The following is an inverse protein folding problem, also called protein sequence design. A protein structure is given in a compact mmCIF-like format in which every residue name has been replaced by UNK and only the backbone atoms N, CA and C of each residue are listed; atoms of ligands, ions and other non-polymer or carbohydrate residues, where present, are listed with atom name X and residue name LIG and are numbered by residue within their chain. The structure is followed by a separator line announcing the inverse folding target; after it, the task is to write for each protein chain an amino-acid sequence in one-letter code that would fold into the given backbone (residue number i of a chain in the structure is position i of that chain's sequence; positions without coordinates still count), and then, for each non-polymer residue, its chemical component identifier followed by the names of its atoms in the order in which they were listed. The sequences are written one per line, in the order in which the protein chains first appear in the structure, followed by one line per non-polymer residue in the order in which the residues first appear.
data_IF_031819675768
#
_entry.id   IF_031819675768
#
_cell.length_a   1.000
_cell.length_b   1.000
_cell.length_c   1.000
_cell.angle_alpha   90.00
_cell.angle_beta   90.00
_cell.angle_gamma   90.00
#
_symmetry.space_group_name_H-M   'P 1'
#
loop_
_entity.id
_entity.type
_entity.pdbx_description
1 polymer ?
#
# COMPACT_ATOMS: atom_id res chain seq x y z
N UNK A 1 14.38 -5.81 6.91
CA UNK A 1 13.49 -5.73 6.15
C UNK A 1 12.61 -6.76 5.05
N UNK A 2 12.64 -8.14 5.65
CA UNK A 2 11.98 -9.29 4.97
C UNK A 2 11.76 -9.94 5.76
N UNK A 3 11.15 -10.81 6.14
CA UNK A 3 10.27 -12.03 6.92
C UNK A 3 11.36 -13.33 6.13
N UNK A 4 11.35 -13.33 5.15
CA UNK A 4 12.03 -14.50 4.42
C UNK A 4 13.65 -14.54 4.82
N UNK A 5 14.30 -15.68 5.47
CA UNK A 5 15.94 -15.77 5.45
C UNK A 5 16.43 -15.80 4.63
N UNK A 6 15.84 -16.30 3.38
CA UNK A 6 16.65 -16.20 2.33
C UNK A 6 16.66 -14.37 1.67
N UNK A 7 15.85 -13.77 1.58
CA UNK A 7 16.03 -12.11 1.08
C UNK A 7 16.80 -11.70 2.43
N UNK A 8 16.69 -11.79 3.41
CA UNK A 8 17.48 -11.15 4.78
C UNK A 8 19.05 -11.02 4.67
N UNK A 9 19.44 -12.27 4.16
CA UNK A 9 20.43 -12.30 4.02
C UNK A 9 20.92 -11.11 2.44
N UNK A 10 19.99 -11.29 1.89
CA UNK A 10 20.76 -9.80 0.99
C UNK A 10 20.16 -8.96 1.09
N UNK A 11 19.44 -8.56 2.28
CA UNK A 11 19.92 -7.00 3.02
C UNK A 11 20.62 -6.75 3.87
N UNK A 12 20.94 -7.78 4.29
CA UNK A 12 22.35 -7.58 5.34
C UNK A 12 23.72 -7.70 4.43
N UNK A 13 23.45 -8.03 3.16
CA UNK A 13 25.27 -8.03 2.26
C UNK A 13 25.33 -7.61 1.23
N UNK A 14 23.87 -8.10 0.31
CA UNK A 14 24.19 -7.19 -1.06
C UNK A 14 23.79 -5.77 -1.34
N UNK A 15 22.60 -5.74 -0.50
CA UNK A 15 22.42 -4.19 -0.39
C UNK A 15 22.84 -3.48 -0.10
N UNK A 16 23.61 -3.32 1.28
CA UNK A 16 24.85 -2.55 2.11
C UNK A 16 26.44 -2.49 0.80
N UNK A 17 26.66 -3.86 0.51
CA UNK A 17 27.60 -3.28 -0.92
C UNK A 17 27.47 -2.74 -2.14
N UNK A 18 26.30 -2.75 -2.43
CA UNK A 18 25.24 -2.01 -3.63
C UNK A 18 26.22 -0.77 -3.18
N UNK A 19 25.29 -0.31 -1.82
CA UNK A 19 25.22 1.29 -1.27
C UNK A 19 26.50 1.67 -0.82
N UNK A 20 27.63 0.84 -0.32
CA UNK A 20 28.75 1.84 -0.07
C UNK A 20 29.85 1.97 -1.89
N UNK A 21 29.27 1.12 -2.84
CA UNK A 21 29.97 1.69 -4.20
C UNK A 21 28.99 2.66 -4.52
N UNK A 22 27.91 3.19 -4.21
CA UNK A 22 26.81 4.07 -4.83
C UNK A 22 26.07 5.49 -3.93
N UNK A 23 26.68 6.66 -3.98
CA UNK A 23 26.48 7.69 -3.04
C UNK A 23 25.55 7.74 -2.38
N UNK A 24 24.31 7.64 -3.61
CA UNK A 24 23.04 8.10 -3.36
C UNK A 24 22.41 6.84 -2.98
N UNK A 25 22.67 5.48 -2.90
CA UNK A 25 21.88 4.53 -2.29
C UNK A 25 22.00 4.84 -0.72
N UNK A 26 23.51 5.07 -0.41
CA UNK A 26 23.90 5.01 0.34
C UNK A 26 23.14 6.39 1.68
N UNK A 27 22.90 7.41 0.73
CA UNK A 27 21.51 8.42 1.36
C UNK A 27 20.19 7.88 1.68
N UNK A 28 19.92 7.37 0.95
CA UNK A 28 18.80 6.10 1.00
C UNK A 28 18.48 5.07 2.16
N UNK A 29 19.80 4.64 2.02
CA UNK A 29 19.52 3.67 3.36
C UNK A 29 19.97 4.44 4.33
N UNK A 30 20.82 5.45 4.65
CA UNK A 30 21.04 6.53 5.62
C UNK A 30 19.81 6.83 6.37
N UNK A 31 18.87 7.08 5.16
CA UNK A 31 17.79 7.85 5.05
C UNK A 31 16.52 7.25 6.26
N UNK A 32 17.01 5.95 5.13
CA UNK A 32 15.87 4.65 6.06
C UNK A 32 15.92 3.85 7.20
N UNK A 33 17.34 3.92 7.55
CA UNK A 33 17.89 3.89 9.21
C UNK A 33 17.28 4.31 10.19
N UNK A 34 17.80 5.83 9.59
CA UNK A 34 17.16 7.06 10.32
C UNK A 34 16.13 7.18 11.05
N UNK A 35 15.41 6.73 10.06
CA UNK A 35 13.60 6.40 9.89
C UNK A 35 13.16 5.51 11.11
N UNK A 36 13.50 4.41 10.85
CA UNK A 36 13.54 3.33 11.79
C UNK A 36 14.11 3.80 13.06
N UNK A 37 15.44 4.07 13.50
CA UNK A 37 15.75 4.61 15.08
C UNK A 37 14.87 5.57 15.13
N UNK A 38 14.20 6.99 14.93
CA UNK A 38 13.16 7.83 14.72
C UNK A 38 12.35 7.06 15.45
N UNK A 39 11.18 6.39 14.19
CA UNK A 39 10.24 6.06 15.03
C UNK A 39 10.46 4.61 16.11
N UNK A 40 11.32 4.45 16.36
CA UNK A 40 11.82 3.97 17.49
C UNK A 40 11.73 4.39 18.90
N UNK A 41 12.63 5.72 18.79
CA UNK A 41 12.92 6.13 20.02
C UNK A 41 11.02 7.05 20.26
N UNK A 42 10.16 7.26 19.60
CA UNK A 42 8.94 7.86 19.41
C UNK A 42 8.02 7.20 19.54
N UNK A 43 7.57 5.85 20.41
CA UNK A 43 6.67 5.16 20.33
C UNK A 43 4.92 5.78 20.63
N UNK A 44 5.50 7.22 21.37
CA UNK A 44 4.22 7.99 21.54
C UNK A 44 3.84 8.81 20.73
N UNK A 45 4.14 8.75 19.57
CA UNK A 45 3.36 9.48 18.34
C UNK A 45 2.39 7.66 17.26
N UNK A 46 2.69 6.58 18.20
CA UNK A 46 1.36 5.05 17.87
C UNK A 46 0.44 5.04 18.54
N UNK A 47 0.26 5.54 19.52
CA UNK A 47 -0.68 4.85 20.48
C UNK A 47 -1.54 6.37 21.05
N UNK A 48 -2.41 7.09 19.77
CA UNK A 48 -3.44 7.77 20.89
C UNK A 48 -4.72 6.87 21.32
N UNK A 49 -4.42 5.66 22.16
CA UNK A 49 -5.56 4.92 22.60
C UNK A 49 -5.07 5.13 24.09
N UNK A 50 -6.01 5.95 25.32
CA UNK A 50 -5.88 6.07 26.67
C UNK A 50 -4.70 6.92 27.30
N UNK A 51 -5.03 7.97 27.31
CA UNK A 51 -5.05 9.08 28.23
C UNK A 51 -5.97 10.11 28.54
N UNK A 52 -7.34 9.48 29.15
CA UNK A 52 -8.27 10.15 30.06
C UNK A 52 -7.36 10.29 31.76
N UNK A 53 -6.98 11.76 31.86
CA UNK A 53 -6.41 11.40 33.40
C UNK A 53 -4.80 11.63 33.50
N UNK A 54 -3.97 12.48 33.57
CA UNK A 54 -3.29 12.59 34.47
C UNK A 54 -2.83 14.21 34.18
N UNK A 55 -3.42 14.66 35.23
CA UNK A 55 -2.98 16.04 35.49
C UNK A 55 -1.62 16.32 36.58
N UNK A 56 -0.66 16.80 36.06
CA UNK A 56 0.44 16.89 37.19
C UNK A 56 2.00 17.30 36.66
N UNK A 57 2.15 18.38 36.55
CA UNK A 57 4.03 18.87 36.68
C UNK A 57 4.80 18.77 35.61
N UNK A 58 4.73 20.35 35.02
CA UNK A 58 5.58 20.65 34.63
C UNK A 58 6.94 20.16 34.33
N UNK A 59 7.27 19.96 33.13
CA UNK A 59 9.04 20.23 32.28
C UNK A 59 9.11 19.55 31.16
N UNK A 60 8.33 20.36 30.42
CA UNK A 60 8.63 20.09 28.82
C UNK A 60 8.94 21.08 28.08
N UNK A 61 10.06 21.79 28.43
CA UNK A 61 11.11 22.42 27.10
C UNK A 61 13.16 21.89 26.68
N UNK A 62 12.31 21.25 25.89
CA UNK A 62 14.03 20.33 25.18
C UNK A 62 13.68 19.39 24.01
N UNK A 63 12.63 19.23 24.17
CA UNK A 63 12.68 17.33 23.31
C UNK A 63 11.97 17.69 21.99
N UNK A 64 11.93 19.04 21.46
CA UNK A 64 10.62 18.86 19.72
C UNK A 64 11.62 19.48 19.35
N UNK A 65 12.88 20.40 19.83
CA UNK A 65 13.73 20.66 18.97
C UNK A 65 15.40 19.74 18.36
N UNK A 66 15.12 18.82 19.55
CA UNK A 66 16.08 17.82 18.92
C UNK A 66 15.43 16.61 17.76
N UNK A 67 14.16 16.24 17.76
CA UNK A 67 13.66 15.09 17.17
C UNK A 67 13.34 16.19 15.93
N UNK A 68 13.16 17.65 15.80
CA UNK A 68 13.15 18.71 14.51
C UNK A 68 14.12 17.91 13.40
N UNK A 69 15.31 18.08 14.26
CA UNK A 69 16.87 18.16 13.98
C UNK A 69 17.06 16.96 12.97
N UNK A 70 16.94 15.77 13.83
CA UNK A 70 17.11 14.74 13.38
C UNK A 70 15.96 14.11 12.40
N UNK A 71 14.58 14.63 12.16
CA UNK A 71 13.43 14.28 10.76
C UNK A 71 14.35 15.18 9.56
N UNK A 72 15.04 16.42 9.70
CA UNK A 72 15.59 17.58 9.06
C UNK A 72 16.57 16.08 8.34
N UNK A 73 17.41 15.90 9.09
CA UNK A 73 18.82 15.47 9.09
C UNK A 73 18.30 13.83 7.97
N UNK A 74 16.89 13.14 8.24
CA UNK A 74 16.32 12.25 7.48
C UNK A 74 16.01 12.50 6.14
N UNK A 75 15.14 13.38 6.35
CA UNK A 75 14.29 14.25 4.62
C UNK A 75 15.81 14.14 4.37
N UNK A 76 16.57 15.28 4.37
CA UNK A 76 17.81 15.42 3.62
C UNK A 76 18.21 14.20 2.79
N UNK A 77 18.45 13.56 3.37
CA UNK A 77 18.84 12.07 2.79
C UNK A 77 18.59 11.50 2.09
N UNK A 78 17.03 11.38 2.45
CA UNK A 78 16.08 10.95 1.72
C UNK A 78 16.05 11.77 0.08
N UNK A 79 16.29 12.97 0.48
CA UNK A 79 15.92 14.13 -0.79
C UNK A 79 17.15 13.98 -2.06
N UNK A 80 18.52 13.66 -1.13
CA UNK A 80 19.76 13.60 -2.00
C UNK A 80 19.74 12.38 -2.65
N UNK A 81 19.35 11.22 -1.62
CA UNK A 81 19.01 9.70 -2.77
C UNK A 81 17.81 9.78 -3.52
N UNK A 82 17.18 10.25 -3.37
CA UNK A 82 16.33 10.57 -4.47
C UNK A 82 17.00 11.30 -6.02
N UNK A 83 17.60 11.99 -5.97
CA UNK A 83 18.10 13.21 -6.67
C UNK A 83 19.30 12.53 -6.98
N UNK A 84 19.94 11.64 -6.68
CA UNK A 84 20.68 10.83 -7.75
C UNK A 84 20.18 9.37 -8.13
N UNK A 85 19.42 8.44 -7.45
CA UNK A 85 18.43 7.92 -8.49
C UNK A 85 17.90 8.43 -9.63
N UNK A 86 17.45 9.76 -9.84
CA UNK A 86 17.17 10.12 -10.70
C UNK A 86 17.90 10.31 -11.87
N UNK A 87 19.57 10.53 -11.63
CA UNK A 87 20.10 11.13 -12.43
C UNK A 87 20.49 9.80 -12.54
N UNK A 88 20.86 8.60 -11.96
CA UNK A 88 20.74 7.41 -12.44
C UNK A 88 20.02 7.01 -13.46
N UNK A 89 18.52 6.91 -13.51
CA UNK A 89 17.57 6.61 -14.14
C UNK A 89 17.79 7.24 -15.55
N UNK A 90 18.45 8.83 -15.63
CA UNK A 90 18.55 9.40 -16.78
C UNK A 90 19.67 8.72 -17.79
N UNK A 91 20.16 8.17 -17.14
CA UNK A 91 21.60 7.08 -17.64
C UNK A 91 21.13 5.47 -17.37
N UNK A 92 20.21 5.12 -17.81
CA UNK A 92 19.48 3.50 -17.73
C UNK A 92 20.59 2.60 -18.12
N UNK A 93 21.38 1.54 -18.05
CA UNK A 93 22.28 0.58 -18.78
C UNK A 93 21.71 -0.73 -18.29
N UNK A 94 22.02 -1.52 -19.02
CA UNK A 94 22.29 -3.28 -18.14
C UNK A 94 23.17 -3.08 -17.11
N UNK A 95 24.21 -2.57 -17.33
CA UNK A 95 25.41 -2.53 -15.96
C UNK A 95 24.60 -2.05 -14.77
N UNK A 96 23.61 -0.93 -14.96
CA UNK A 96 23.33 -0.18 -13.47
C UNK A 96 21.96 -0.74 -13.17
N UNK A 97 21.20 -2.02 -13.72
CA UNK A 97 20.29 -2.29 -13.49
C UNK A 97 19.98 -3.27 -11.64
N UNK A 98 21.39 -3.06 -10.96
CA UNK A 98 20.88 -3.77 -9.85
C UNK A 98 20.63 -2.30 -8.96
N UNK A 99 21.81 -1.60 -9.57
CA UNK A 99 21.91 -0.25 -8.88
C UNK A 99 20.40 0.62 -8.75
N UNK A 100 19.66 0.74 -9.79
CA UNK A 100 18.46 0.99 -9.75
C UNK A 100 17.13 0.40 -9.20
N UNK A 101 17.40 -0.89 -9.12
CA UNK A 101 16.65 -1.47 -8.64
C UNK A 101 16.75 -1.78 -6.71
N UNK A 102 17.68 -1.70 -6.29
CA UNK A 102 17.93 -1.33 -4.94
C UNK A 102 18.07 0.26 -4.51
N UNK A 103 17.91 1.09 -5.10
CA UNK A 103 17.44 2.52 -4.94
C UNK A 103 15.84 2.52 -4.69
N UNK A 104 14.96 1.94 -6.09
CA UNK A 104 13.81 1.52 -5.67
C UNK A 104 13.13 0.71 -4.72
N UNK A 105 13.87 -0.13 -4.16
CA UNK A 105 13.21 -1.10 -2.68
C UNK A 105 13.63 -0.05 -1.86
N UNK A 106 14.86 0.54 -1.28
CA UNK A 106 15.00 1.62 -0.57
C UNK A 106 13.84 2.96 -0.38
N UNK A 107 13.93 3.39 -1.69
CA UNK A 107 12.33 4.33 -1.66
C UNK A 107 11.00 3.94 -1.32
N UNK A 108 11.08 2.53 -1.93
CA UNK A 108 9.55 1.92 -1.30
C UNK A 108 9.52 2.05 -0.01
N UNK A 109 10.75 0.89 0.98
CA UNK A 109 10.61 0.71 1.85
C UNK A 109 10.13 2.06 2.84
N UNK A 110 11.08 3.44 2.39
CA UNK A 110 11.28 4.66 2.51
C UNK A 110 9.84 4.97 3.13
N UNK A 111 9.15 5.24 1.74
CA UNK A 111 7.52 5.60 1.45
C UNK A 111 6.57 4.82 2.62
N UNK A 112 6.59 3.63 2.57
CA UNK A 112 5.68 3.03 3.63
C UNK A 112 6.21 3.07 5.20
N UNK A 113 7.52 2.97 5.61
CA UNK A 113 7.85 3.90 6.51
C UNK A 113 7.54 5.39 7.40
N UNK A 114 7.62 5.67 6.33
CA UNK A 114 7.31 7.45 6.55
C UNK A 114 5.82 7.72 6.88
N UNK A 115 4.86 6.57 6.40
CA UNK A 115 3.37 6.79 6.77
C UNK A 115 3.35 6.64 8.34
N UNK A 116 4.03 5.90 9.34
CA UNK A 116 3.97 6.13 10.58
C UNK A 116 4.08 7.33 11.05
N UNK A 117 4.95 7.77 10.29
CA UNK A 117 5.03 9.37 10.68
C UNK A 117 3.76 10.53 10.86
N UNK A 118 3.22 11.37 11.74
CA UNK A 118 2.04 11.88 12.05
C UNK A 118 2.18 13.44 10.51
N UNK A 119 3.83 13.86 10.88
CA UNK A 119 4.09 15.02 10.46
C UNK A 119 5.11 15.29 9.35
N UNK A 120 5.50 14.01 8.57
CA UNK A 120 6.14 14.11 7.43
C UNK A 120 5.70 15.24 6.29
N UNK A 121 4.60 15.46 6.25
CA UNK A 121 3.79 16.30 5.51
C UNK A 121 3.66 17.57 5.55
N UNK A 122 4.66 18.63 5.48
CA UNK A 122 4.34 20.07 5.99
C UNK A 122 3.64 20.41 5.08
N UNK A 123 3.35 20.10 3.94
CA UNK A 123 1.95 20.61 2.81
C UNK A 123 0.65 20.27 3.61
N UNK A 124 0.43 19.28 4.53
CA UNK A 124 -1.08 19.24 5.13
C UNK A 124 -0.69 19.00 6.25
N UNK A 125 -0.14 20.17 7.56
CA UNK A 125 -0.46 20.57 9.01
C UNK A 125 -1.94 20.50 9.04
N UNK A 126 -2.56 19.68 9.77
CA UNK A 126 -3.94 19.67 10.55
C UNK A 126 -4.82 20.12 9.70
N UNK A 127 -5.51 19.21 9.45
CA UNK A 127 -7.12 19.71 8.68
C UNK A 127 -8.25 18.93 8.42
N UNK A 128 -7.44 18.13 6.56
CA UNK A 128 -8.59 17.70 5.91
C UNK A 128 -9.28 16.40 6.28
N UNK A 129 -8.67 15.42 7.23
CA UNK A 129 -9.23 14.03 7.65
C UNK A 129 -8.69 12.98 6.36
N UNK A 130 -8.38 13.72 5.05
CA UNK A 130 -7.58 12.88 4.22
C UNK A 130 -6.84 12.17 3.97
N UNK A 131 -7.05 10.79 3.73
CA UNK A 131 -5.95 9.66 3.29
C UNK A 131 -4.67 9.49 2.64
N UNK A 132 -3.32 9.14 3.18
CA UNK A 132 -2.03 9.87 2.11
C UNK A 132 -2.29 9.01 1.01
N UNK A 133 -2.00 9.48 -0.23
CA UNK A 133 -1.93 8.82 -1.63
C UNK A 133 -0.23 8.65 -1.79
N UNK A 134 0.24 9.95 -1.48
CA UNK A 134 1.67 10.34 -2.19
C UNK A 134 2.65 8.98 -2.28
N UNK A 135 2.62 8.49 -0.77
CA UNK A 135 3.15 7.12 -0.91
C UNK A 135 3.33 6.30 -2.64
N UNK A 136 1.54 6.05 -2.76
CA UNK A 136 1.73 5.48 -4.06
C UNK A 136 2.49 5.69 -5.35
N UNK A 137 2.38 7.08 -5.62
CA UNK A 137 3.09 7.25 -7.06
C UNK A 137 4.68 6.63 -6.67
N UNK A 138 4.89 6.91 -5.34
CA UNK A 138 6.49 6.77 -5.17
C UNK A 138 6.41 5.10 -5.58
N UNK A 139 5.88 4.45 -4.58
CA UNK A 139 6.22 3.40 -4.96
C UNK A 139 5.74 2.43 -6.45
N UNK A 140 4.80 2.89 -7.05
CA UNK A 140 4.06 2.96 -8.48
C UNK A 140 5.29 3.17 -8.96
N UNK A 141 5.88 4.93 -9.35
CA UNK A 141 7.30 4.23 -9.92
C UNK A 141 8.47 3.38 -9.68
N UNK A 142 9.09 3.15 -8.85
CA UNK A 142 10.17 2.31 -7.72
C UNK A 142 9.33 0.71 -8.50
N UNK A 143 8.33 0.38 -8.56
CA UNK A 143 7.87 -1.05 -8.10
C UNK A 143 8.13 -1.55 -10.26
N UNK A 144 7.83 0.06 -10.84
CA UNK A 144 7.86 -0.23 -12.27
C UNK A 144 9.52 -0.03 -12.64
N UNK A 145 10.58 0.34 -12.15
CA UNK A 145 11.57 0.20 -12.25
C UNK A 145 12.01 -1.42 -12.51
N UNK A 146 11.19 -2.12 -11.15
CA UNK A 146 11.81 -3.15 -10.78
C UNK A 146 11.29 -4.08 -12.11
N UNK A 147 10.04 -4.03 -12.32
CA UNK A 147 9.05 -4.49 -13.08
C UNK A 147 9.67 -4.54 -14.79
N UNK A 148 10.36 -3.67 -15.30
CA UNK A 148 10.82 -3.42 -16.51
C UNK A 148 12.25 -4.28 -16.67
N UNK A 149 13.29 -4.14 -15.78
CA UNK A 149 14.29 -4.67 -15.34
C UNK A 149 14.41 -6.54 -14.75
N UNK A 150 12.85 -6.69 -14.58
CA UNK A 150 12.67 -8.11 -13.92
C UNK A 150 13.97 -9.36 -14.41
N UNK A 151 13.56 -9.60 -15.92
CA UNK A 151 14.51 -10.65 -16.02
C UNK A 151 16.06 -10.57 -15.91
N UNK A 152 16.95 -9.51 -15.63
CA UNK A 152 17.92 -9.09 -15.29
C UNK A 152 18.04 -9.48 -13.98
N UNK A 153 17.24 -9.06 -13.15
CA UNK A 153 17.30 -8.86 -11.78
C UNK A 153 17.23 -10.10 -11.12
N UNK A 154 16.56 -11.10 -12.33
CA UNK A 154 16.69 -12.56 -11.48
C UNK A 154 17.88 -13.61 -12.02
N UNK A 155 18.91 -12.94 -12.64
CA UNK A 155 19.83 -13.42 -13.11
C UNK A 155 21.10 -12.67 -12.24
N UNK A 156 20.88 -11.85 -11.41
CA UNK A 156 21.68 -11.17 -10.48
C UNK A 156 21.96 -11.50 -9.37
N UNK A 157 22.72 -10.76 -8.55
CA UNK A 157 22.83 -10.72 -7.02
C UNK A 157 21.76 -10.46 -5.95
N UNK A 158 20.62 -10.31 -6.69
CA UNK A 158 19.26 -9.48 -6.38
C UNK A 158 18.31 -10.53 -6.17
N UNK A 159 18.79 -11.84 -7.05
CA UNK A 159 17.59 -12.73 -7.12
C UNK A 159 17.27 -13.30 -6.62
N UNK A 160 17.55 -12.96 -4.67
CA UNK A 160 16.58 -13.71 -4.06
C UNK A 160 15.60 -13.33 -3.36
N UNK A 161 15.85 -11.95 -3.89
CA UNK A 161 14.35 -10.89 -3.54
C UNK A 161 13.15 -10.70 -5.04
N UNK A 162 13.88 -11.49 -5.66
CA UNK A 162 12.36 -11.51 -6.66
C UNK A 162 12.35 -13.14 -7.11
N UNK A 163 12.98 -14.08 -6.90
CA UNK A 163 12.46 -15.51 -7.05
C UNK A 163 11.59 -15.48 -6.04
N UNK A 164 9.81 -15.72 -6.72
CA UNK A 164 8.57 -15.98 -6.62
C UNK A 164 8.56 -16.96 -5.72
N UNK A 165 8.40 -17.69 -4.34
CA UNK A 165 8.00 -18.90 -3.99
C UNK A 165 6.95 -19.58 -4.48
N UNK A 166 7.03 -20.79 -4.95
CA UNK A 166 6.46 -21.88 -6.02
C UNK A 166 5.01 -21.50 -6.20
N UNK A 167 4.12 -20.36 -5.96
CA UNK A 167 2.67 -20.75 -6.15
C UNK A 167 2.37 -19.81 -7.33
N UNK A 168 3.18 -18.89 -8.31
CA UNK A 168 3.22 -18.47 -9.37
C UNK A 168 3.23 -19.33 -10.45
N UNK A 169 1.99 -19.76 -11.00
CA UNK A 169 1.23 -20.41 -12.13
C UNK A 169 0.58 -21.62 -12.00
N UNK A 170 1.04 -22.19 -10.24
CA UNK A 170 0.18 -23.03 -10.37
C UNK A 170 -1.86 -23.01 -10.20
N UNK A 171 -2.26 -23.15 -10.85
CA UNK A 171 -3.65 -23.16 -10.70
C UNK A 171 -4.07 -24.13 -9.71
N UNK A 172 -3.90 -23.71 -8.24
CA UNK A 172 -4.23 -24.87 -7.24
C UNK A 172 -6.06 -24.46 -6.93
N UNK A 173 -6.74 -25.64 -7.39
CA UNK A 173 -8.26 -25.58 -7.10
C UNK A 173 -8.36 -26.62 -5.74
N UNK A 174 -8.05 -25.18 -5.08
CA UNK A 174 -8.25 -25.96 -3.36
C UNK A 174 -9.79 -25.35 -3.55
N UNK A 175 -10.67 -26.59 -3.09
CA UNK A 175 -11.91 -26.45 -2.26
C UNK A 175 -11.58 -25.57 -1.19
N UNK A 176 -12.91 -24.71 -0.99
CA UNK A 176 -13.42 -23.86 0.07
C UNK A 176 -13.59 -24.28 1.06
N UNK A 177 -12.66 -24.95 1.60
CA UNK A 177 -12.76 -25.26 3.29
C UNK A 177 -11.94 -24.27 4.08
N UNK A 178 -12.74 -23.94 5.21
CA UNK A 178 -11.98 -22.97 6.17
C UNK A 178 -10.62 -23.11 6.50
N UNK A 179 -9.83 -22.57 6.47
CA UNK A 179 -8.53 -23.01 6.98
C UNK A 179 -8.28 -22.94 8.19
N UNK A 180 -8.19 -24.17 8.80
CA UNK A 180 -8.05 -24.79 9.99
C UNK A 180 -6.94 -24.23 11.24
N UNK A 181 -6.44 -23.93 10.96
CA UNK A 181 -4.69 -23.38 11.51
C UNK A 181 -4.30 -22.08 11.41
N UNK A 182 -5.06 -20.74 11.22
CA UNK A 182 -4.56 -19.43 11.38
C UNK A 182 -4.41 -18.81 13.20
N UNK A 183 -3.35 -18.65 13.54
CA UNK A 183 -3.63 -18.24 14.30
C UNK A 183 -3.64 -16.58 14.47
N UNK A 184 -3.07 -15.77 13.66
CA UNK A 184 -3.69 -14.54 13.29
C UNK A 184 -4.98 -14.27 12.96
N UNK A 185 -5.43 -13.59 13.90
CA UNK A 185 -7.17 -13.26 14.25
C UNK A 185 -7.12 -12.37 12.73
N UNK A 186 -6.32 -11.47 12.28
CA UNK A 186 -6.54 -10.83 10.65
C UNK A 186 -6.65 -11.62 9.61
N UNK A 187 -5.53 -12.43 9.69
CA UNK A 187 -5.33 -13.19 8.20
C UNK A 187 -6.49 -13.93 8.62
N UNK A 188 -6.90 -15.09 9.51
CA UNK A 188 -8.53 -15.74 9.71
C UNK A 188 -9.53 -14.57 8.99
N UNK A 189 -10.13 -13.35 9.82
CA UNK A 189 -10.84 -12.82 9.17
C UNK A 189 -11.09 -11.88 7.77
N UNK A 190 -9.58 -11.79 7.45
CA UNK A 190 -9.85 -11.37 5.66
C UNK A 190 -9.77 -13.02 5.25
N UNK A 191 -9.52 -14.19 5.44
CA UNK A 191 -9.30 -15.23 4.54
C UNK A 191 -11.10 -15.26 4.45
N UNK A 192 -11.88 -14.85 5.35
CA UNK A 192 -13.95 -15.51 5.58
C UNK A 192 -14.51 -14.95 4.58
N UNK A 193 -13.66 -13.46 4.58
CA UNK A 193 -14.45 -12.74 4.06
C UNK A 193 -13.52 -11.86 2.63
N UNK A 194 -12.83 -11.50 2.33
CA UNK A 194 -12.12 -11.62 0.75
C UNK A 194 -12.60 -11.72 -0.28
N UNK A 195 -13.54 -12.87 -0.37
CA UNK A 195 -14.09 -13.24 -1.96
C UNK A 195 -15.65 -12.34 -2.08
N UNK A 196 -16.56 -12.58 -0.56
CA UNK A 196 -17.16 -11.95 -0.60
C UNK A 196 -17.10 -10.08 -0.70
N UNK A 197 -16.11 -9.98 -0.56
CA UNK A 197 -16.26 -8.42 -0.36
C UNK A 197 -15.54 -8.52 -1.50
N UNK A 198 -14.80 -8.88 -2.56
CA UNK A 198 -15.11 -7.96 -3.78
C UNK A 198 -16.21 -8.26 -5.07
N UNK A 199 -17.08 -9.49 -4.46
CA UNK A 199 -18.40 -9.75 -5.11
C UNK A 199 -19.32 -8.56 -4.47
N UNK A 200 -19.40 -7.96 -3.34
CA UNK A 200 -19.86 -6.96 -3.07
C UNK A 200 -19.49 -5.57 -3.48
N UNK A 201 -18.05 -5.48 -3.87
CA UNK A 201 -17.37 -4.44 -4.57
C UNK A 201 -17.91 -4.28 -6.40
N UNK A 202 -17.77 -5.46 -6.81
CA UNK A 202 -18.33 -5.61 -8.45
C UNK A 202 -19.86 -5.84 -8.17
N UNK A 203 -20.85 -5.74 -7.47
CA UNK A 203 -22.24 -5.82 -7.50
C UNK A 203 -22.55 -4.23 -7.44
N UNK A 204 -21.77 -3.76 -6.26
CA UNK A 204 -22.04 -2.15 -6.37
C UNK A 204 -21.76 -0.96 -7.40
N UNK A 205 -20.30 -1.76 -8.48
CA UNK A 205 -19.77 -1.13 -9.39
C UNK A 205 -21.05 -1.25 -10.64
N UNK A 206 -21.53 -2.30 -11.14
CA UNK A 206 -22.89 -2.91 -11.66
C UNK A 206 -23.85 -1.88 -11.56
N UNK A 207 -24.45 -1.52 -10.29
CA UNK A 207 -25.44 -1.01 -10.18
C UNK A 207 -25.31 0.41 -10.13
N UNK A 208 -24.35 0.94 -9.47
CA UNK A 208 -23.75 2.55 -10.05
C UNK A 208 -23.38 2.76 -11.02
N UNK A 209 -22.98 1.82 -12.56
CA UNK A 209 -22.96 2.16 -13.44
C UNK A 209 -24.35 1.99 -14.38
N UNK A 210 -24.90 1.06 -13.71
CA UNK A 210 -26.04 1.14 -14.37
C UNK A 210 -27.60 2.73 -13.98
N UNK A 211 -26.99 3.33 -12.47
CA UNK A 211 -28.07 4.26 -12.24
C UNK A 211 -27.56 5.58 -13.20
N UNK A 212 -26.28 5.79 -13.53
CA UNK A 212 -25.91 6.53 -14.02
C UNK A 212 -25.84 6.65 -15.48
N UNK A 213 -25.60 5.55 -16.24
CA UNK A 213 -26.44 5.45 -17.71
C UNK A 213 -27.83 5.92 -18.20
N UNK A 214 -28.31 5.39 -17.19
CA UNK A 214 -29.84 5.64 -16.58
C UNK A 214 -30.52 7.02 -16.55
N UNK A 215 -29.55 7.43 -15.34
CA UNK A 215 -29.86 9.31 -15.20
C UNK A 215 -29.41 9.78 -16.38
N UNK A 216 -28.41 9.76 -17.17
CA UNK A 216 -27.71 9.94 -18.49
C UNK A 216 -28.70 10.70 -19.35
N UNK A 217 -29.55 9.07 -20.06
CA UNK A 217 -30.24 9.14 -20.81
C UNK A 217 -32.24 10.30 -20.47
N UNK A 218 -31.94 10.76 -19.67
CA UNK A 218 -33.05 11.56 -18.98
C UNK A 218 -32.63 13.06 -19.20
N UNK A 219 -31.58 13.24 -19.37
CA UNK A 219 -30.86 14.84 -19.45
C UNK A 219 -30.30 14.96 -20.76
N UNK A 220 -30.59 14.51 -21.56
CA UNK A 220 -30.86 14.70 -23.30
C UNK A 220 -31.27 15.88 -23.68
N UNK A 221 -31.60 16.36 -23.19
CA UNK A 221 -32.95 17.43 -23.86
C UNK A 221 -32.78 18.68 -23.56
N UNK A 222 -31.38 19.18 -23.47
CA UNK A 222 -31.20 20.76 -23.12
C UNK A 222 -29.56 21.34 -23.34
N UNK A 223 -28.54 20.08 -24.12
CA UNK A 223 -27.00 20.89 -22.99
C UNK A 223 -26.45 20.34 -24.75
N UNK A 224 -25.55 21.23 -24.85
CA UNK A 224 -24.61 21.72 -26.57
C UNK A 224 -23.80 20.08 -26.60
N UNK A 225 -23.86 19.47 -27.44
CA UNK A 225 -23.49 18.17 -27.88
C UNK A 225 -22.05 17.39 -27.51
N UNK A 226 -21.41 18.38 -27.41
CA UNK A 226 -19.83 18.75 -27.32
C UNK A 226 -19.38 18.27 -25.72
N UNK A 227 -19.98 18.95 -24.90
CA UNK A 227 -19.28 19.25 -23.30
C UNK A 227 -20.29 17.70 -22.98
N UNK A 228 -21.51 17.19 -23.04
CA UNK A 228 -22.03 15.87 -22.40
C UNK A 228 -20.88 14.96 -22.96
N UNK A 229 -20.62 14.54 -24.34
CA UNK A 229 -19.83 13.40 -25.08
C UNK A 229 -19.13 13.16 -24.07
N UNK A 230 -18.13 14.50 -23.93
CA UNK A 230 -16.92 14.61 -22.83
C UNK A 230 -16.66 14.11 -21.59
N UNK A 231 -17.53 13.99 -21.01
CA UNK A 231 -18.08 13.66 -19.69
C UNK A 231 -18.50 12.41 -19.64
N UNK A 232 -19.18 11.87 -20.56
CA UNK A 232 -19.49 10.46 -20.95
C UNK A 232 -18.32 9.69 -21.10
N UNK A 233 -17.49 10.11 -21.78
CA UNK A 233 -16.58 9.76 -22.09
C UNK A 233 -15.20 9.30 -20.61
N UNK A 234 -15.19 10.16 -19.94
CA UNK A 234 -14.39 10.18 -18.96
C UNK A 234 -15.39 9.76 -17.48
N UNK A 235 -16.74 9.61 -17.44
CA UNK A 235 -17.17 8.74 -16.68
C UNK A 235 -16.81 6.63 -17.25
N UNK A 236 -16.72 6.83 -18.29
CA UNK A 236 -16.88 5.64 -18.85
C UNK A 236 -15.23 4.67 -18.38
N UNK A 237 -14.45 5.98 -18.93
CA UNK A 237 -13.07 5.74 -18.48
C UNK A 237 -12.79 5.15 -17.39
N UNK A 238 -13.29 5.85 -16.18
CA UNK A 238 -13.06 5.75 -14.70
C UNK A 238 -13.55 4.63 -14.53
N UNK A 239 -15.08 4.31 -15.00
CA UNK A 239 -15.15 2.77 -14.97
C UNK A 239 -14.63 2.01 -15.05
N UNK A 240 -13.61 1.95 -16.47
CA UNK A 240 -13.04 0.63 -16.91
C UNK A 240 -11.76 1.07 -15.52
N UNK A 241 -10.96 1.95 -15.58
CA UNK A 241 -10.09 2.15 -14.36
C UNK A 241 -10.54 1.04 -13.46
N UNK A 242 -11.60 1.52 -12.51
CA UNK A 242 -12.02 1.22 -11.49
C UNK A 242 -12.55 -0.71 -11.42
N UNK A 243 -12.98 -0.71 -12.47
CA UNK A 243 -12.68 -2.41 -12.59
C UNK A 243 -11.74 -2.89 -12.68
N UNK A 244 -10.51 -2.56 -13.54
CA UNK A 244 -9.18 -3.11 -13.51
C UNK A 244 -8.32 -2.96 -12.29
N UNK A 245 -8.71 -2.33 -11.66
CA UNK A 245 -8.36 -1.86 -10.26
C UNK A 245 -8.68 -3.14 -9.47
N UNK A 246 -10.08 -3.06 -9.60
CA UNK A 246 -10.68 -4.70 -8.73
C UNK A 246 -9.91 -5.85 -9.28
N UNK A 247 -10.12 -5.77 -10.34
CA UNK A 247 -9.10 -7.02 -11.35
C UNK A 247 -7.89 -7.24 -10.37
N UNK A 248 -6.84 -6.19 -10.03
CA UNK A 248 -5.58 -6.17 -9.22
C UNK A 248 -5.97 -6.53 -8.02
N UNK A 249 -7.34 -6.22 -7.42
CA UNK A 249 -7.45 -6.56 -6.02
C UNK A 249 -7.44 -7.69 -5.81
N UNK A 250 -8.05 -8.40 -6.57
CA UNK A 250 -8.63 -9.74 -6.64
C UNK A 250 -7.30 -10.82 -7.07
N UNK A 251 -6.86 -10.48 -7.64
CA UNK A 251 -5.44 -11.39 -7.75
C UNK A 251 -4.96 -11.51 -7.00
N UNK A 252 -4.35 -10.42 -6.40
CA UNK A 252 -4.00 -9.80 -4.88
C UNK A 252 -4.38 -10.85 -3.92
N UNK A 253 -5.89 -10.94 -3.92
CA UNK A 253 -6.60 -11.33 -2.29
C UNK A 253 -6.95 -12.98 -2.90
N UNK A 254 -6.44 -13.26 -4.17
CA UNK A 254 -6.72 -14.57 -4.44
C UNK A 254 -5.37 -15.37 -4.44
N UNK A 255 -4.54 -14.85 -4.54
CA UNK A 255 -2.76 -15.21 -4.08
C UNK A 255 -2.65 -15.17 -2.54
N UNK A 256 -3.18 -14.00 -1.74
CA UNK A 256 -2.86 -14.37 -0.38
C UNK A 256 -3.72 -15.30 0.04
N UNK A 257 -4.85 -16.02 -0.15
CA UNK A 257 -5.70 -16.70 -0.14
C UNK A 257 -5.05 -18.32 -0.40
N UNK A 258 -4.69 -18.21 -1.83
CA UNK A 258 -3.69 -19.21 -1.88
C UNK A 258 -2.53 -19.77 -1.05
N UNK A 259 -1.85 -18.84 -0.63
CA UNK A 259 -0.69 -18.45 0.68
C UNK A 259 -1.07 -19.34 1.55
N UNK A 260 -2.37 -18.64 2.26
CA UNK A 260 -3.08 -19.24 3.37
C UNK A 260 -3.40 -20.58 3.06
N UNK A 261 -4.19 -20.86 2.73
CA UNK A 261 -5.07 -22.24 2.30
C UNK A 261 -3.37 -23.64 1.98
N UNK A 262 -2.71 -23.33 1.50
CA UNK A 262 -1.45 -24.01 1.10
C UNK A 262 -1.01 -24.36 2.53
N UNK A 263 -0.58 -23.44 3.76
CA UNK A 263 0.32 -23.63 4.83
C UNK A 263 -0.20 -23.96 5.44
N UNK A 264 -1.98 -24.39 5.52
CA UNK A 264 -3.27 -24.62 6.28
C UNK A 264 -2.97 -26.25 6.14
N UNK A 265 -2.49 -26.47 4.60
CA UNK A 265 -2.32 -27.74 4.03
C UNK A 265 -1.40 -28.99 4.54
N UNK A 266 -0.24 -28.17 3.82
CA UNK A 266 0.86 -28.83 4.06
C UNK A 266 1.61 -29.16 5.16
N UNK A 267 1.35 -28.25 6.70
CA UNK A 267 2.04 -28.58 7.85
C UNK A 267 1.10 -27.97 8.59
N UNK A 268 0.33 -28.93 9.46
CA UNK A 268 -0.96 -28.13 10.18
C UNK A 268 0.31 -28.44 11.70
N UNK A 269 1.64 -29.26 11.94
CA UNK A 269 2.04 -29.22 13.16
C UNK A 269 3.47 -28.01 12.97
N UNK A 270 3.99 -27.57 12.28
CA UNK A 270 5.44 -26.78 12.16
C UNK A 270 5.37 -25.11 11.83
N UNK A 271 4.05 -24.91 10.67
CA UNK A 271 4.21 -23.55 10.42
C UNK A 271 3.69 -22.48 10.83
N UNK A 272 5.04 -21.60 11.38
CA UNK A 272 4.88 -20.38 12.20
C UNK A 272 3.64 -19.53 11.34
N UNK A 273 2.61 -18.41 11.34
CA UNK A 273 2.65 -17.36 11.19
C UNK A 273 3.50 -16.81 10.22
N UNK A 274 4.50 -16.20 10.89
CA UNK A 274 5.93 -15.96 10.00
C UNK A 274 5.97 -16.19 8.69
N UNK A 275 6.04 -17.74 8.39
CA UNK A 275 6.32 -18.30 6.76
C UNK A 275 5.30 -18.20 6.24
N UNK A 276 3.48 -18.03 6.50
CA UNK A 276 2.63 -17.03 5.80
C UNK A 276 3.22 -15.93 5.27
N UNK A 277 3.53 -15.21 6.22
CA UNK A 277 3.62 -13.32 6.15
C UNK A 277 5.22 -13.28 4.99
N UNK A 278 5.75 -14.41 5.59
CA UNK A 278 6.98 -14.13 4.76
C UNK A 278 6.78 -14.65 3.25
N UNK A 279 5.84 -15.34 2.61
CA UNK A 279 5.50 -15.43 1.39
C UNK A 279 4.07 -14.97 1.11
N UNK A 280 3.31 -14.24 2.02
CA UNK A 280 2.55 -12.81 1.48
C UNK A 280 3.27 -11.63 0.72
N UNK A 281 4.49 -11.59 1.91
CA UNK A 281 4.94 -9.93 1.67
C UNK A 281 5.80 -9.78 0.31
N UNK A 282 6.04 -10.45 -0.48
CA UNK A 282 5.77 -10.47 -2.39
C UNK A 282 4.84 -10.05 -2.36
N UNK A 283 3.80 -10.75 -2.56
CA UNK A 283 2.43 -10.67 -2.79
C UNK A 283 1.79 -8.60 -2.16
N UNK A 284 2.13 -8.63 -1.17
CA UNK A 284 1.92 -7.46 -1.01
C UNK A 284 2.68 -6.00 -1.04
N UNK A 285 4.00 -5.76 -0.88
CA UNK A 285 4.41 -4.91 -1.35
C UNK A 285 5.01 -3.98 -2.41
N UNK A 286 5.83 -4.52 -3.02
CA UNK A 286 5.79 -4.41 -4.78
C UNK A 286 5.37 -4.71 -5.93
N UNK A 287 4.59 -6.23 -5.56
CA UNK A 287 3.74 -6.95 -7.01
C UNK A 287 2.67 -5.98 -7.74
N UNK A 288 1.65 -5.29 -7.13
CA UNK A 288 0.85 -4.72 -7.40
C UNK A 288 1.04 -3.08 -8.04
N UNK A 289 1.80 -2.32 -7.04
CA UNK A 289 1.31 -0.58 -7.36
C UNK A 289 1.83 0.00 -9.19
N UNK A 290 2.61 -0.66 -9.68
CA UNK A 290 2.65 -0.73 -10.83
C UNK A 290 2.08 -0.80 -11.87
N UNK A 291 1.07 -1.64 -11.48
CA UNK A 291 0.07 -1.86 -12.23
C UNK A 291 -1.15 -0.85 -12.10
N UNK A 292 -1.39 -0.61 -11.31
CA UNK A 292 -2.38 0.78 -11.42
C UNK A 292 -2.62 1.67 -12.73
N UNK A 293 -3.43 1.96 -12.96
CA UNK A 293 -3.85 3.52 -14.02
C UNK A 293 -3.46 4.23 -13.29
N UNK A 294 -2.99 5.51 -14.17
CA UNK A 294 -2.29 6.95 -13.49
C UNK A 294 -3.87 7.56 -13.41
N UNK A 295 -4.85 7.34 -14.35
CA UNK A 295 -6.36 8.05 -14.05
C UNK A 295 -6.59 7.49 -12.78
N UNK A 296 -7.22 6.38 -12.25
CA UNK A 296 -7.50 5.88 -10.99
C UNK A 296 -6.65 6.76 -9.91
N UNK A 297 -4.76 6.76 -10.01
CA UNK A 297 -4.68 7.70 -8.74
C UNK A 297 -4.45 9.45 -9.16
N UNK A 298 -4.83 9.78 -10.33
CA UNK A 298 -5.11 11.52 -10.60
C UNK A 298 -6.79 11.16 -9.52
N UNK A 299 -7.51 10.03 -9.96
CA UNK A 299 -8.55 10.46 -9.15
C UNK A 299 -8.76 10.82 -7.50
N UNK A 300 -7.90 10.08 -7.44
CA UNK A 300 -7.84 10.33 -5.61
C UNK A 300 -7.35 11.82 -4.86
N UNK A 301 -6.50 12.65 -5.95
CA UNK A 301 -6.20 13.82 -6.02
C UNK A 301 -6.66 14.61 -5.30
N UNK A 302 -7.71 14.96 -6.00
CA UNK A 302 -8.59 16.22 -6.13
C UNK A 302 -9.83 15.82 -6.19
N UNK A 303 -11.18 16.26 -5.78
CA UNK A 303 -12.48 16.25 -5.76
C UNK A 303 -12.94 17.56 -5.22
N UNK A 304 -13.19 18.76 -6.15
CA UNK A 304 -14.22 19.48 -5.85
C UNK A 304 -15.14 19.39 -4.91
N UNK A 305 -15.81 18.27 -5.62
CA UNK A 305 -17.45 17.73 -4.63
C UNK A 305 -16.91 16.45 -4.35
N UNK A 306 -16.95 16.00 -3.26
CA UNK A 306 -16.85 14.52 -2.78
C UNK A 306 -18.31 13.83 -2.83
N UNK A 307 -18.00 13.06 -3.99
CA UNK A 307 -19.58 12.47 -4.20
C UNK A 307 -19.69 10.56 -4.11
N UNK A 308 -20.63 10.24 -4.73
CA UNK A 308 -20.65 8.56 -4.56
C UNK A 308 -19.18 7.79 -5.39
N UNK A 309 -19.00 8.62 -6.85
CA UNK A 309 -17.89 8.18 -7.41
C UNK A 309 -16.37 8.80 -6.67
N UNK A 310 -16.27 9.20 -6.15
CA UNK A 310 -14.65 9.70 -4.97
C UNK A 310 -14.99 8.79 -4.17
N UNK A 311 -16.37 8.10 -3.44
CA UNK A 311 -16.20 7.54 -2.33
C UNK A 311 -16.17 6.24 -3.02
N UNK A 312 -16.61 5.14 -4.16
CA UNK A 312 -16.16 4.46 -4.57
C UNK A 312 -14.41 4.11 -4.98
N UNK A 313 -14.13 5.28 -5.66
CA UNK A 313 -12.71 5.53 -5.57
C UNK A 313 -11.56 4.54 -4.06
N UNK A 314 -11.77 5.22 -3.11
CA UNK A 314 -11.65 5.90 -1.70
C UNK A 314 -12.13 4.19 -0.96
N UNK A 315 -13.37 3.66 -0.98
CA UNK A 315 -13.48 2.10 -0.85
C UNK A 315 -12.32 1.55 -1.86
N UNK A 316 -12.25 1.20 -2.87
CA UNK A 316 -11.09 0.81 -3.75
C UNK A 316 -10.15 0.33 -2.99
N UNK A 317 -9.40 2.18 -2.63
CA UNK A 317 -8.27 2.13 -2.48
C UNK A 317 -8.48 1.42 -0.85
N UNK A 318 -9.37 1.41 -0.16
CA UNK A 318 -8.95 0.55 1.32
C UNK A 318 -8.99 -0.96 1.19
N UNK A 319 -9.24 -1.46 0.09
CA UNK A 319 -9.22 -3.36 -0.59
C UNK A 319 -7.36 -3.53 -1.08
N UNK A 320 -6.87 -1.87 -2.07
CA UNK A 320 -5.73 -2.12 -1.47
C UNK A 320 -4.58 -1.56 -0.45
N UNK A 321 -5.40 -1.03 0.53
CA UNK A 321 -4.80 -0.82 1.77
C UNK A 321 -4.64 -2.30 2.60
N UNK A 322 -5.91 -3.54 2.43
CA UNK A 322 -6.35 -4.42 3.42
C UNK A 322 -4.75 -5.40 2.56
N UNK A 323 -4.49 -5.05 1.15
CA UNK A 323 -3.16 -6.19 1.22
C UNK A 323 -1.99 -5.56 1.78
N UNK A 324 -1.98 -4.77 2.14
CA UNK A 324 -0.67 -3.98 3.47
C UNK A 324 -1.12 -4.42 4.32
N UNK A 325 -2.09 -4.60 4.79
CA UNK A 325 -2.73 -4.64 6.69
C UNK A 325 -2.38 -6.01 7.41
N UNK A 326 -2.35 -6.85 6.24
CA UNK A 326 -2.13 -8.27 6.48
C UNK A 326 -0.85 -8.80 7.64
N UNK A 327 -0.08 -7.47 6.47
CA UNK A 327 1.63 -7.46 7.17
C UNK A 327 1.68 -7.18 8.32
N UNK A 328 0.64 -7.91 9.36
CA UNK A 328 0.73 -7.18 11.12
C UNK A 328 2.06 -6.73 11.47
N UNK A 329 2.73 -7.49 11.56
CA UNK A 329 4.30 -7.48 12.31
C UNK A 329 5.44 -7.06 10.90
N UNK A 330 5.39 -6.25 10.24
CA UNK A 330 6.30 -5.60 9.18
C UNK A 330 6.14 -4.22 9.79
N UNK A 331 7.88 -4.08 10.49
CA UNK A 331 8.63 -2.30 11.07
C UNK A 331 8.15 -1.70 10.13
N UNK A 332 8.18 -1.61 8.86
CA UNK A 332 7.39 -0.61 7.81
C UNK A 332 6.40 -0.15 7.59
N UNK A 333 5.57 -1.10 7.60
CA UNK A 333 3.92 -1.09 7.10
C UNK A 333 3.23 -0.84 8.38
N UNK A 334 3.48 -1.64 9.50
CA UNK A 334 2.41 -1.69 10.89
C UNK A 334 1.33 -1.60 10.83
N UNK A 335 0.78 -0.44 12.28
CA UNK A 335 -0.61 -0.40 12.27
C UNK A 335 -1.27 1.19 11.70
N UNK A 336 -0.39 1.36 10.68
CA UNK A 336 -0.44 3.19 10.15
C UNK A 336 -1.45 3.11 9.18
N UNK A 337 -1.50 1.49 8.67
CA UNK A 337 -2.45 1.38 7.34
C UNK A 337 -3.95 1.07 8.07
N UNK A 338 -4.12 0.78 9.64
CA UNK A 338 -5.25 1.00 9.94
C UNK A 338 -6.15 2.18 10.34
N UNK A 339 -5.01 3.14 10.61
CA UNK A 339 -5.47 4.54 10.41
C UNK A 339 -5.99 5.18 9.33
N UNK A 340 -5.60 4.48 8.05
CA UNK A 340 -5.61 5.50 7.22
C UNK A 340 -7.08 4.60 6.66
N UNK A 341 -7.14 3.28 6.64
CA UNK A 341 -8.72 2.67 6.13
C UNK A 341 -9.58 3.77 7.24
N UNK A 342 -9.26 3.66 8.80
CA UNK A 342 -10.18 4.25 9.31
C UNK A 342 -10.46 5.93 9.12
N UNK A 343 -9.47 6.36 8.55
CA UNK A 343 -10.07 7.61 7.66
C UNK A 343 -10.83 7.64 6.33
N UNK A 344 -10.46 6.92 6.09
CA UNK A 344 -11.47 6.58 4.26
C UNK A 344 -13.29 6.62 4.78
N UNK A 345 -12.98 5.57 5.82
CA UNK A 345 -14.45 4.88 6.59
C UNK A 345 -14.81 6.04 6.98
N UNK A 346 -14.21 7.24 7.88
CA UNK A 346 -14.93 8.35 8.32
C UNK A 346 -15.44 9.30 6.85
N UNK A 347 -14.79 9.44 5.76
CA UNK A 347 -15.18 9.90 5.03
C UNK A 347 -15.95 9.43 4.08
N UNK A 348 -16.22 8.20 3.79
CA UNK A 348 -17.47 7.75 3.42
C UNK A 348 -18.44 7.21 3.98
N UNK A 349 -18.58 7.96 5.35
CA UNK A 349 -19.77 8.15 6.20
C UNK A 349 -19.87 9.02 6.00
N UNK A 350 -19.39 10.12 5.77
CA UNK A 350 -20.66 11.56 5.45
C UNK A 350 -20.91 11.84 4.12
N UNK A 351 -20.62 10.86 3.64
CA UNK A 351 -21.42 10.86 1.89
C UNK A 351 -23.37 10.09 2.43
N UNK A 352 -22.99 9.59 3.03
CA UNK A 352 -24.79 9.27 3.54
C UNK A 352 -25.77 8.19 2.71
N UNK A 353 -24.13 7.44 2.32
CA UNK A 353 -24.34 5.93 1.15
C UNK A 353 -24.80 5.27 1.90
N UNK A 354 -25.82 4.15 2.04
CA UNK A 354 -25.80 2.96 3.16
C UNK A 354 -25.02 1.80 2.22
N UNK A 355 -24.76 1.46 1.06
CA UNK A 355 -24.69 0.95 0.14
C UNK A 355 -22.61 0.91 0.30
N UNK A 356 -22.02 2.29 0.35
CA UNK A 356 -20.49 2.71 0.44
C UNK A 356 -19.86 2.45 2.13
N UNK A 357 -20.72 2.48 2.86
CA UNK A 357 -21.06 2.14 4.47
C UNK A 357 -21.17 0.26 4.31
N UNK A 358 -21.37 -0.12 3.53
CA UNK A 358 -21.88 -1.78 3.93
C UNK A 358 -20.55 -1.68 3.49
N UNK A 359 -20.10 -1.68 2.15
CA UNK A 359 -18.33 -1.92 1.60
C UNK A 359 -17.46 -2.25 2.44
N UNK A 360 -17.20 -1.05 3.53
CA UNK A 360 -16.68 -0.50 4.22
C UNK A 360 -16.63 -1.12 5.95
N UNK A 361 -17.72 -1.79 5.82
CA UNK A 361 -18.04 -2.66 7.59
C UNK A 361 -16.66 -3.94 6.95
N UNK A 362 -16.59 -4.81 6.11
CA UNK A 362 -15.46 -6.14 6.56
C UNK A 362 -14.39 -5.35 6.27
N UNK A 363 -13.72 -4.11 5.58
CA UNK A 363 -12.44 -3.81 5.81
C UNK A 363 -11.84 -3.24 7.48
N UNK A 364 -13.18 -2.43 7.82
CA UNK A 364 -12.90 -2.08 9.34
C UNK A 364 -12.81 -3.48 10.39
N UNK A 365 -13.73 -4.50 10.10
CA UNK A 365 -13.18 -5.59 10.84
C UNK A 365 -11.94 -6.16 11.05
N UNK A 366 -11.53 -6.34 9.36
CA UNK A 366 -9.96 -6.80 9.42
C UNK A 366 -9.15 -6.16 10.05
N UNK A 367 -8.98 -4.58 9.76
CA UNK A 367 -7.91 -3.86 10.64
C UNK A 367 -8.29 -3.58 11.99
N UNK A 368 -9.33 -3.89 12.83
CA UNK A 368 -9.72 -4.30 14.28
C UNK A 368 -9.37 -5.35 14.77
N UNK A 369 -9.14 -5.92 14.30
CA UNK A 369 -8.64 -7.96 14.11
C UNK A 369 -7.89 -8.05 15.23
#
# INVERSE_FOLDING_TARGET
MSLNRGKQLTWERVIPDIATKNEFLMHLLLALSGLDDFTHQNPCNQDSRTVLFSKGSNESMSSTDVDSGSLHTIIEHHQQGLRGLREALDGATEANVEVLATGSMLLSAFAFASLRLKDFDPSHADGDGRPRVDWLRLVRGAASIIGHNWASLIRGRLRKLFIFNRLDGVELDFPVTSPTLIHSKRLSTFAEGARRAISNLRTFSDDLNLAITNAGHRADSAHSPTCAQNERDFLEQMFEDHERVIDIVEDKYIRILHVIHYFSRVDSDVSSDLDILADIEDTAVISWPHLLPQRFISSLDSYPCFGILEGKSFTILVHLYLILAVMENTWYIGTTIDREVKKVNALVTTLGSPQLVELMQWPMEVVSS
#
